data_IF_782047298642
#
_entry.id   IF_782047298642
#
_cell.length_a   1.000
_cell.length_b   1.000
_cell.length_c   1.000
_cell.angle_alpha   90.00
_cell.angle_beta   90.00
_cell.angle_gamma   90.00
#
_symmetry.space_group_name_H-M   'P 1'
#
loop_
_entity.id
_entity.type
_entity.pdbx_description
1 polymer ?
#
# COMPACT_ATOMS: atom_id res chain seq x y z
N UNK A 1 15.76 34.63 8.49
CA UNK A 1 16.19 34.07 6.69
C UNK A 1 14.61 33.98 6.59
N UNK A 2 14.48 34.06 5.12
CA UNK A 2 12.99 34.42 4.28
C UNK A 2 13.33 32.75 3.62
N UNK A 3 12.45 32.11 4.12
CA UNK A 3 12.18 30.75 3.78
C UNK A 3 11.88 30.95 2.12
N UNK A 4 13.02 30.48 1.28
CA UNK A 4 12.51 30.32 -0.54
C UNK A 4 11.40 29.40 -0.23
N UNK A 5 11.00 29.92 -1.49
CA UNK A 5 9.26 28.48 -2.05
C UNK A 5 10.57 27.70 -2.56
N UNK A 6 9.47 26.18 -1.61
CA UNK A 6 10.42 24.82 -2.24
C UNK A 6 10.06 25.00 -3.81
N UNK A 7 11.13 24.19 -4.48
CA UNK A 7 11.06 23.85 -6.19
C UNK A 7 9.95 23.08 -6.14
N UNK A 8 10.11 21.79 -5.12
CA UNK A 8 8.99 20.19 -5.51
C UNK A 8 8.10 20.08 -4.15
N UNK A 9 7.18 19.78 -3.84
CA UNK A 9 6.07 19.04 -3.00
C UNK A 9 6.00 18.00 -3.35
N UNK A 10 6.33 16.82 -2.74
CA UNK A 10 6.32 15.25 -2.64
C UNK A 10 4.99 15.04 -1.60
N UNK A 11 4.44 14.67 -2.13
CA UNK A 11 2.87 13.46 -1.71
C UNK A 11 3.34 12.40 -0.81
N UNK A 12 3.83 12.27 0.33
CA UNK A 12 4.04 10.72 0.79
C UNK A 12 2.53 9.99 1.78
N UNK A 13 1.79 10.70 1.71
CA UNK A 13 0.82 9.79 2.14
C UNK A 13 -0.86 10.32 1.42
N UNK A 14 -1.69 9.32 1.44
CA UNK A 14 -2.98 9.43 0.86
C UNK A 14 -3.52 11.16 1.34
N UNK A 15 -3.93 11.22 2.41
CA UNK A 15 -4.60 12.48 2.93
C UNK A 15 -3.49 13.65 1.87
N UNK A 16 -2.37 13.30 2.23
CA UNK A 16 -1.39 14.57 1.56
C UNK A 16 -1.95 14.49 -0.07
N UNK A 17 -1.96 13.45 -0.64
CA UNK A 17 -2.33 13.68 -1.81
C UNK A 17 -4.08 14.22 -2.28
N UNK A 18 -4.74 14.15 -1.61
CA UNK A 18 -6.01 14.48 -1.24
C UNK A 18 -6.25 16.08 -1.48
N UNK A 19 -5.57 16.56 -0.22
CA UNK A 19 -4.89 17.93 0.35
C UNK A 19 -4.54 18.73 -1.13
N UNK A 20 -3.68 17.66 -1.85
CA UNK A 20 -2.90 18.75 -2.41
C UNK A 20 -3.37 18.70 -4.07
N UNK A 21 -4.55 18.25 -4.19
CA UNK A 21 -5.18 17.75 -5.71
C UNK A 21 -6.07 18.91 -5.28
N UNK A 22 -7.00 18.90 -4.01
CA UNK A 22 -7.98 19.81 -3.58
C UNK A 22 -7.67 21.60 -3.93
N UNK A 23 -6.52 21.88 -4.06
CA UNK A 23 -5.92 22.73 -3.72
C UNK A 23 -4.74 23.29 -4.57
N UNK A 24 -4.67 22.07 -5.73
CA UNK A 24 -3.99 22.39 -6.94
C UNK A 24 -3.45 23.70 -7.73
N UNK A 25 -4.60 24.94 -7.53
CA UNK A 25 -4.43 25.70 -8.68
C UNK A 25 -3.18 26.69 -7.48
N UNK A 26 -3.51 26.84 -6.23
CA UNK A 26 -2.88 27.35 -5.26
C UNK A 26 -1.27 27.05 -5.38
N UNK A 27 -0.88 26.07 -5.99
CA UNK A 27 0.55 25.59 -5.83
C UNK A 27 1.14 26.24 -7.23
N UNK A 28 0.48 26.28 -8.26
CA UNK A 28 0.62 26.61 -9.48
C UNK A 28 1.49 28.02 -9.89
N UNK A 29 2.59 27.91 -9.87
CA UNK A 29 3.77 29.31 -10.15
C UNK A 29 4.83 29.14 -8.38
N UNK A 30 4.39 28.26 -7.61
CA UNK A 30 4.92 28.88 -6.43
C UNK A 30 5.97 27.32 -6.17
N UNK A 31 5.59 26.15 -6.45
CA UNK A 31 6.20 25.07 -6.19
C UNK A 31 5.68 23.95 -7.57
N UNK A 32 6.50 22.83 -7.82
CA UNK A 32 5.95 22.09 -8.89
C UNK A 32 5.47 20.57 -7.63
N UNK A 33 4.07 20.29 -8.07
CA UNK A 33 3.20 19.53 -7.20
C UNK A 33 3.82 17.70 -7.92
N UNK A 34 4.96 17.20 -7.53
CA UNK A 34 5.08 15.28 -7.73
C UNK A 34 3.40 15.07 -7.91
N UNK A 35 2.76 15.40 -8.97
CA UNK A 35 0.96 14.60 -8.56
C UNK A 35 0.86 14.31 -10.20
N UNK A 36 0.23 13.20 -10.64
CA UNK A 36 -0.13 12.99 -11.79
C UNK A 36 -1.40 13.86 -12.02
N UNK A 37 -1.82 14.25 -13.72
CA UNK A 37 -2.94 14.40 -13.76
C UNK A 37 -4.00 13.92 -13.20
N UNK A 38 -5.10 15.01 -12.91
CA UNK A 38 -6.32 14.64 -11.87
C UNK A 38 -7.26 13.49 -12.24
N UNK A 39 -6.95 13.32 -14.23
CA UNK A 39 -8.06 12.67 -13.67
C UNK A 39 -7.65 11.45 -13.79
N UNK A 40 -6.41 11.35 -13.95
CA UNK A 40 -5.13 9.60 -13.38
C UNK A 40 -5.55 9.48 -11.93
N UNK A 41 -5.41 10.38 -10.95
CA UNK A 41 -5.70 10.45 -10.00
C UNK A 41 -7.22 9.82 -9.40
N UNK A 42 -7.81 10.38 -10.12
CA UNK A 42 -9.33 9.84 -9.96
C UNK A 42 -9.80 8.84 -10.37
N UNK A 43 -9.10 8.02 -11.21
CA UNK A 43 -9.16 6.83 -11.66
C UNK A 43 -8.38 5.55 -10.69
N UNK A 44 -6.90 5.68 -10.14
CA UNK A 44 -6.50 5.32 -8.87
C UNK A 44 -7.22 5.43 -7.39
N UNK A 45 -7.79 6.43 -7.07
CA UNK A 45 -7.77 7.11 -5.43
C UNK A 45 -9.68 5.73 -5.42
N UNK A 46 -10.06 5.91 -6.43
CA UNK A 46 -11.22 4.95 -6.22
C UNK A 46 -11.29 3.87 -7.01
N UNK A 47 -10.86 3.14 -5.78
CA UNK A 47 -11.33 1.33 -5.87
C UNK A 47 -12.28 0.90 -6.85
N UNK A 48 -12.94 1.28 -7.01
CA UNK A 48 -14.43 0.77 -8.02
C UNK A 48 -13.88 0.74 -9.33
N UNK A 49 -13.19 1.91 -9.38
CA UNK A 49 -12.83 2.37 -11.19
C UNK A 49 -11.44 1.86 -11.17
N UNK A 50 -10.34 1.23 -10.47
CA UNK A 50 -9.64 0.50 -10.72
C UNK A 50 -9.87 -0.79 -10.99
N UNK A 51 -10.51 -1.36 -10.36
CA UNK A 51 -11.10 -2.58 -10.44
C UNK A 51 -11.84 -3.03 -11.66
N UNK A 52 -13.12 -1.83 -12.01
CA UNK A 52 -13.56 -2.32 -13.57
C UNK A 52 -12.34 -1.87 -14.46
N UNK A 53 -11.45 -1.01 -14.49
CA UNK A 53 -10.32 -1.17 -15.33
C UNK A 53 -9.55 -2.02 -15.44
N UNK A 54 -9.41 -2.70 -14.43
CA UNK A 54 -8.15 -4.23 -14.15
C UNK A 54 -8.78 -4.93 -14.77
N UNK A 55 -10.48 -5.09 -14.93
CA UNK A 55 -11.00 -6.77 -15.68
C UNK A 55 -11.42 -5.91 -17.19
N UNK A 56 -11.46 -4.79 -17.46
CA UNK A 56 -11.13 -4.71 -19.10
C UNK A 56 -10.06 -4.93 -19.67
N UNK A 57 -8.84 -4.60 -18.78
CA UNK A 57 -7.74 -5.00 -19.62
C UNK A 57 -7.58 -6.48 -19.23
N UNK A 58 -7.95 -7.30 -18.88
CA UNK A 58 -8.03 -8.69 -18.32
C UNK A 58 -6.73 -9.12 -17.51
N UNK A 59 -6.58 -7.70 -16.24
CA UNK A 59 -5.72 -8.18 -15.01
C UNK A 59 -6.52 -8.98 -13.66
N UNK A 60 -6.26 -9.81 -13.57
CA UNK A 60 -7.52 -10.53 -12.54
C UNK A 60 -7.56 -9.64 -11.12
N UNK A 61 -8.66 -9.50 -10.78
CA UNK A 61 -8.83 -8.76 -9.54
C UNK A 61 -9.97 -10.02 -8.62
N UNK A 62 -9.88 -9.88 -7.05
CA UNK A 62 -10.62 -10.55 -6.29
C UNK A 62 -12.08 -10.46 -6.59
N UNK A 63 -13.06 -11.07 -6.83
CA UNK A 63 -14.64 -11.33 -6.93
C UNK A 63 -14.63 -10.09 -5.35
N UNK A 64 -15.34 -9.07 -5.80
CA UNK A 64 -15.99 -7.96 -5.34
C UNK A 64 -17.58 -7.64 -5.99
N UNK A 65 -18.26 -7.28 -4.64
CA UNK A 65 -19.85 -6.48 -4.70
C UNK A 65 -19.09 -5.36 -4.24
N UNK A 66 -19.29 -4.38 -4.87
CA UNK A 66 -20.15 -2.79 -3.91
C UNK A 66 -21.14 -2.91 -3.43
N UNK A 67 -21.40 -2.46 -1.80
CA UNK A 67 -22.63 -2.36 -1.55
C UNK A 67 -22.73 -1.12 -0.86
N UNK A 68 -24.32 -0.15 -1.35
CA UNK A 68 -24.39 0.56 -0.84
C UNK A 68 -25.35 1.28 -0.15
N UNK A 69 -26.22 -0.42 0.43
CA UNK A 69 -27.03 -0.50 1.18
C UNK A 69 -26.93 -1.62 2.21
N UNK A 70 -26.84 -1.45 4.12
CA UNK A 70 -26.42 -2.64 4.15
C UNK A 70 -27.53 -3.89 4.17
N UNK A 71 -28.89 -3.42 3.67
CA UNK A 71 -29.64 -4.75 3.10
C UNK A 71 -29.15 -5.32 2.16
N UNK A 72 -28.45 -4.92 0.75
CA UNK A 72 -27.69 -5.66 0.64
C UNK A 72 -26.09 -6.79 0.77
N UNK A 73 -25.82 -6.56 1.95
CA UNK A 73 -24.56 -7.49 2.57
C UNK A 73 -25.13 -9.19 2.29
N UNK A 74 -26.08 -9.49 2.66
CA UNK A 74 -26.55 -10.95 2.77
C UNK A 74 -25.89 -11.32 1.27
N UNK A 75 -26.86 -10.89 0.36
CA UNK A 75 -26.37 -11.35 -1.10
C UNK A 75 -24.81 -10.77 -1.85
N UNK A 76 -24.00 -9.56 -1.34
CA UNK A 76 -22.89 -9.75 -1.57
C UNK A 76 -22.14 -10.85 -0.79
N UNK A 77 -22.47 -11.33 0.21
CA UNK A 77 -21.75 -12.27 0.77
C UNK A 77 -21.83 -13.44 0.31
N UNK A 78 -22.71 -13.54 -0.35
CA UNK A 78 -23.25 -15.21 -0.83
C UNK A 78 -22.37 -15.48 -1.96
N UNK A 79 -22.30 -14.33 -2.86
CA UNK A 79 -21.65 -14.08 -4.25
C UNK A 79 -20.40 -13.85 -4.22
N UNK A 80 -19.95 -13.30 -3.13
CA UNK A 80 -18.28 -13.34 -2.77
C UNK A 80 -17.39 -14.91 -1.71
N UNK A 81 -18.55 -15.06 -0.90
CA UNK A 81 -18.05 -16.01 -0.08
C UNK A 81 -17.36 -15.59 1.15
N UNK A 82 -17.31 -16.30 1.85
CA UNK A 82 -16.67 -16.34 3.39
C UNK A 82 -15.11 -17.28 3.22
N UNK A 83 -13.79 -16.49 3.94
CA UNK A 83 -13.84 -15.21 4.79
C UNK A 83 -13.87 -13.94 3.55
N UNK A 84 -14.55 -13.03 3.95
CA UNK A 84 -14.12 -11.87 3.06
C UNK A 84 -14.05 -10.96 3.78
N UNK A 85 -13.76 -9.17 3.00
CA UNK A 85 -12.76 -8.46 3.33
C UNK A 85 -13.79 -7.16 3.07
N UNK A 86 -14.38 -6.42 4.48
CA UNK A 86 -14.49 -4.98 3.92
C UNK A 86 -14.30 -3.88 3.97
N UNK A 87 -13.99 -2.80 2.62
CA UNK A 87 -12.89 -2.14 2.36
C UNK A 87 -13.87 -0.82 1.75
N UNK A 88 -13.39 0.08 2.59
CA UNK A 88 -13.79 1.43 2.03
C UNK A 88 -14.04 1.27 0.75
N UNK A 89 -14.17 2.59 -0.70
CA UNK A 89 -14.00 2.72 -1.52
C UNK A 89 -12.90 3.06 -2.05
N UNK A 90 -12.90 4.51 -0.82
CA UNK A 90 -11.68 5.41 -0.69
C UNK A 90 -10.62 5.40 0.26
N UNK A 91 -9.55 5.10 0.53
CA UNK A 91 -9.02 4.97 1.61
C UNK A 91 -8.40 6.08 2.75
N UNK A 92 -8.91 7.16 2.47
CA UNK A 92 -8.86 8.71 3.17
C UNK A 92 -10.22 9.39 2.87
N UNK A 93 -10.55 9.61 4.14
CA UNK A 93 -11.74 10.93 4.00
C UNK A 93 -11.17 12.00 4.88
N UNK A 94 -11.72 12.97 4.33
CA UNK A 94 -11.84 14.16 5.58
C UNK A 94 -12.83 14.25 6.03
N UNK A 95 -12.33 14.70 7.38
CA UNK A 95 -13.56 14.74 8.50
C UNK A 95 -13.22 16.39 9.26
N UNK A 96 -13.63 17.33 8.61
CA UNK A 96 -13.71 19.14 9.17
C UNK A 96 -12.10 19.68 9.02
N UNK A 97 -11.48 19.80 10.18
CA UNK A 97 -10.06 20.05 10.34
C UNK A 97 -8.97 18.86 9.86
N UNK A 98 -9.20 17.93 9.44
CA UNK A 98 -8.45 16.55 10.13
C UNK A 98 -9.03 15.43 8.75
N UNK A 99 -8.42 14.07 8.82
CA UNK A 99 -8.96 12.97 8.20
C UNK A 99 -8.70 11.30 8.57
N UNK A 100 -9.46 10.91 8.36
CA UNK A 100 -9.28 9.41 9.03
C UNK A 100 -9.30 8.91 7.92
N UNK A 101 -8.30 7.16 8.18
CA UNK A 101 -7.92 5.74 7.55
C UNK A 101 -8.85 5.27 7.60
N UNK A 102 -9.86 4.66 6.80
CA UNK A 102 -10.59 3.63 6.87
C UNK A 102 -9.90 2.43 6.63
N UNK A 103 -10.23 1.54 7.42
CA UNK A 103 -9.01 -0.07 7.52
C UNK A 103 -10.13 -0.61 7.22
N UNK A 104 -9.26 -1.42 6.70
CA UNK A 104 -10.04 -2.85 5.91
C UNK A 104 -10.10 -3.98 7.08
N UNK A 105 -11.55 -4.97 7.16
CA UNK A 105 -11.46 -5.56 7.95
C UNK A 105 -12.43 -7.13 7.35
N UNK A 106 -11.13 -7.77 8.00
CA UNK A 106 -11.63 -9.30 7.36
C UNK A 106 -12.90 -9.36 8.68
N UNK A 107 -13.72 -10.33 7.73
CA UNK A 107 -15.31 -11.04 8.45
C UNK A 107 -15.19 -12.28 8.03
N UNK A 108 -15.14 -13.13 9.29
CA UNK A 108 -15.56 -14.63 8.88
C UNK A 108 -16.54 -15.54 9.00
N UNK A 109 -18.05 -14.74 8.98
CA UNK A 109 -19.27 -14.70 9.33
C UNK A 109 -20.26 -13.75 8.77
N UNK A 110 -20.96 -13.93 8.51
CA UNK A 110 -22.28 -13.00 8.23
C UNK A 110 -22.72 -11.77 9.88
N UNK A 111 -22.80 -12.23 10.89
CA UNK A 111 -23.04 -11.46 11.83
C UNK A 111 -21.61 -10.68 12.10
N UNK A 112 -20.47 -10.75 12.15
CA UNK A 112 -18.85 -10.19 11.90
C UNK A 112 -19.02 -9.18 10.88
N UNK A 113 -19.52 -9.67 9.85
CA UNK A 113 -19.74 -8.82 8.81
C UNK A 113 -21.05 -7.59 8.82
N UNK A 114 -21.91 -7.80 9.38
CA UNK A 114 -23.03 -7.03 9.93
C UNK A 114 -22.64 -5.99 10.79
N UNK A 115 -21.93 -6.22 12.17
CA UNK A 115 -21.12 -5.44 13.16
C UNK A 115 -20.46 -4.76 12.21
N UNK A 116 -19.29 -5.24 11.84
CA UNK A 116 -18.19 -4.67 11.38
C UNK A 116 -18.77 -3.71 10.09
N UNK A 117 -19.71 -3.91 9.22
CA UNK A 117 -20.38 -2.97 8.13
C UNK A 117 -20.90 -1.76 8.67
N UNK A 118 -21.37 -1.80 10.26
CA UNK A 118 -21.57 -0.43 10.90
C UNK A 118 -20.34 0.38 10.61
N UNK A 119 -19.37 0.67 11.11
CA UNK A 119 -18.18 0.73 11.51
C UNK A 119 -17.50 0.91 10.53
N UNK A 120 -17.71 0.65 9.34
CA UNK A 120 -17.18 0.58 8.01
C UNK A 120 -18.29 2.07 6.93
N UNK A 121 -19.27 1.80 7.19
CA UNK A 121 -20.11 2.81 6.61
C UNK A 121 -20.71 3.92 6.97
N UNK A 122 -19.96 4.10 8.19
CA UNK A 122 -19.94 5.59 8.88
C UNK A 122 -20.42 6.61 7.99
N UNK A 123 -21.77 7.27 7.76
CA UNK A 123 -22.06 8.12 6.54
C UNK A 123 -22.55 7.81 5.10
N UNK A 124 -23.25 6.85 5.05
CA UNK A 124 -23.50 5.95 3.92
C UNK A 124 -23.23 6.04 2.29
N UNK A 125 -21.97 5.52 2.64
CA UNK A 125 -21.16 5.60 1.45
C UNK A 125 -20.85 3.75 1.14
N UNK A 126 -20.76 3.96 0.13
CA UNK A 126 -20.37 2.42 -0.50
C UNK A 126 -18.93 1.86 -0.27
N UNK A 127 -19.23 0.34 0.21
CA UNK A 127 -18.29 -0.51 0.37
C UNK A 127 -18.14 -1.49 0.07
N UNK A 128 -16.84 -2.08 -0.49
CA UNK A 128 -16.25 -3.14 -1.48
C UNK A 128 -16.45 -3.95 -0.20
N UNK A 129 -17.16 -4.97 -0.70
CA UNK A 129 -17.48 -6.44 -0.05
C UNK A 129 -16.38 -7.49 -0.91
N UNK A 130 -15.38 -8.01 -0.74
CA UNK A 130 -14.39 -8.33 -1.29
C UNK A 130 -13.77 -9.67 -0.94
N UNK A 131 -13.52 -11.11 -1.66
CA UNK A 131 -13.05 -11.98 -1.46
C UNK A 131 -11.38 -12.16 -0.56
N UNK A 132 -11.56 -12.86 0.35
CA UNK A 132 -10.30 -13.33 1.39
C UNK A 132 -9.47 -14.20 0.19
N UNK A 133 -8.37 -13.43 -0.32
CA UNK A 133 -7.24 -14.35 -1.03
C UNK A 133 -6.12 -14.96 0.09
N UNK A 134 -5.55 -15.78 0.18
CA UNK A 134 -4.61 -16.21 0.84
C UNK A 134 -3.30 -16.11 0.28
N UNK A 135 -2.62 -16.36 0.82
CA UNK A 135 -1.06 -16.14 -0.20
C UNK A 135 0.11 -15.04 -0.01
N UNK A 136 1.02 -15.23 -1.00
CA UNK A 136 1.88 -13.91 -0.95
C UNK A 136 1.25 -12.41 -1.39
N UNK A 137 1.88 -11.73 -0.32
CA UNK A 137 1.07 -10.31 -1.06
C UNK A 137 2.82 -9.67 -1.76
N UNK A 138 2.55 -9.10 -3.09
CA UNK A 138 3.83 -8.95 -3.64
C UNK A 138 3.49 -7.27 -4.49
N UNK A 139 4.30 -6.85 -4.56
CA UNK A 139 4.09 -5.61 -5.11
C UNK A 139 5.13 -5.03 -6.38
N UNK A 140 4.77 -3.95 -7.09
CA UNK A 140 5.99 -3.47 -8.18
C UNK A 140 5.71 -1.90 -8.29
N UNK A 141 6.68 -1.49 -7.94
CA UNK A 141 6.80 0.14 -7.88
C UNK A 141 7.80 0.21 -9.27
N UNK A 142 6.65 1.40 -9.92
CA UNK A 142 7.54 2.10 -10.81
C UNK A 142 7.60 3.56 -11.08
N UNK A 143 8.48 4.02 -11.73
CA UNK A 143 9.07 5.49 -12.43
C UNK A 143 7.91 5.32 -13.64
N UNK A 144 7.12 6.07 -14.02
CA UNK A 144 6.00 6.17 -15.65
C UNK A 144 6.51 7.44 -15.74
N UNK A 145 6.65 8.07 -17.00
CA UNK A 145 7.07 10.01 -17.93
C UNK A 145 7.15 9.43 -19.21
N UNK A 146 6.61 10.72 -19.50
CA UNK A 146 6.99 11.02 -21.14
C UNK A 146 6.70 9.78 -22.01
N UNK A 147 5.88 8.72 -21.49
CA UNK A 147 5.59 7.89 -22.51
C UNK A 147 6.59 6.27 -22.11
N UNK A 148 7.09 6.77 -21.24
CA UNK A 148 7.99 5.66 -20.55
C UNK A 148 7.84 5.46 -19.54
N UNK A 149 9.13 4.07 -19.54
CA UNK A 149 9.13 3.42 -17.44
C UNK A 149 10.77 3.35 -17.43
N UNK A 150 10.85 4.57 -16.59
CA UNK A 150 12.09 4.81 -16.37
C UNK A 150 12.63 4.15 -15.21
N UNK A 151 12.27 3.41 -13.98
CA UNK A 151 12.46 2.59 -12.88
C UNK A 151 11.55 1.33 -13.14
N UNK A 152 11.95 -0.04 -12.13
CA UNK A 152 11.16 -1.02 -11.73
C UNK A 152 11.65 -1.66 -11.01
N UNK A 153 10.72 -1.81 -9.81
CA UNK A 153 11.15 -2.74 -8.29
C UNK A 153 9.91 -3.65 -8.23
N UNK A 154 10.64 -5.17 -7.56
CA UNK A 154 9.52 -5.99 -7.43
C UNK A 154 9.85 -6.21 -5.82
N UNK A 155 8.76 -6.27 -5.05
CA UNK A 155 9.13 -7.05 -4.13
C UNK A 155 7.71 -8.04 -3.39
N UNK A 156 8.20 -8.73 -1.99
CA UNK A 156 7.06 -9.45 -1.77
C UNK A 156 7.53 -8.93 -0.03
N UNK A 157 6.20 -9.16 0.67
CA UNK A 157 6.17 -9.02 2.09
C UNK A 157 5.57 -10.37 2.70
N UNK A 158 6.30 -10.65 3.64
CA UNK A 158 5.99 -11.81 4.56
C UNK A 158 5.57 -11.42 5.79
N UNK A 159 5.94 -10.39 6.41
CA UNK A 159 4.57 -10.33 7.23
C UNK A 159 4.13 -8.34 7.44
N UNK A 160 2.72 -8.44 7.75
CA UNK A 160 1.70 -7.16 7.39
C UNK A 160 1.54 -6.83 9.04
N UNK A 161 1.21 -5.38 8.99
CA UNK A 161 0.11 -5.01 10.53
C UNK A 161 -0.55 -4.16 10.22
N UNK A 162 -1.96 -4.58 10.56
CA UNK A 162 -2.33 -5.61 11.62
C UNK A 162 -2.12 -6.68 10.32
N UNK A 163 -2.06 -8.37 10.18
CA UNK A 163 -1.73 -9.14 9.49
C UNK A 163 -2.60 -9.89 8.72
N UNK A 164 -3.83 -9.20 8.77
CA UNK A 164 -4.97 -9.35 7.96
C UNK A 164 -5.33 -8.21 6.49
N UNK A 165 -4.05 -7.68 6.67
CA UNK A 165 -4.40 -6.13 5.66
C UNK A 165 -3.71 -4.93 6.74
N UNK A 166 -2.28 -4.41 5.94
CA UNK A 166 -2.34 -3.28 6.41
C UNK A 166 -0.72 -2.34 6.07
N UNK A 167 0.31 -2.71 6.75
CA UNK A 167 1.82 -1.87 6.15
C UNK A 167 2.52 -2.90 6.21
N UNK A 168 3.14 -3.42 5.30
CA UNK A 168 4.55 -4.20 4.99
C UNK A 168 5.22 -3.81 6.18
N UNK A 169 5.75 -5.00 7.19
CA UNK A 169 6.44 -5.03 7.82
C UNK A 169 8.14 -5.62 7.49
N UNK A 170 7.82 -6.91 7.35
CA UNK A 170 9.47 -7.10 6.79
C UNK A 170 9.14 -7.85 5.38
N UNK A 171 9.64 -7.43 4.75
CA UNK A 171 9.79 -7.44 3.24
C UNK A 171 10.99 -8.11 2.56
N UNK A 172 11.39 -8.25 1.20
CA UNK A 172 12.28 -8.48 0.44
C UNK A 172 12.38 -8.19 -1.00
N UNK A 173 13.49 -7.88 -1.68
CA UNK A 173 13.18 -7.77 -3.04
C UNK A 173 13.23 -8.88 -3.73
N UNK A 174 12.52 -8.77 -4.99
CA UNK A 174 12.63 -10.07 -5.49
C UNK A 174 12.92 -9.95 -7.46
N UNK A 175 13.01 -10.66 -7.76
CA UNK A 175 13.34 -10.70 -9.45
C UNK A 175 12.05 -9.76 -9.80
N UNK A 176 11.65 -9.77 -10.89
CA UNK A 176 10.63 -8.68 -11.56
C UNK A 176 9.83 -9.84 -12.07
N UNK A 177 8.61 -10.66 -11.59
CA UNK A 177 7.90 -11.23 -12.24
C UNK A 177 6.92 -10.65 -13.24
N UNK A 178 7.26 -11.48 -14.22
CA UNK A 178 6.80 -10.63 -15.72
C UNK A 178 5.22 -10.53 -15.63
N UNK A 179 4.28 -11.16 -14.84
CA UNK A 179 3.05 -11.44 -15.26
C UNK A 179 2.21 -10.23 -13.87
N UNK A 180 3.58 -9.65 -12.92
CA UNK A 180 3.05 -8.25 -12.65
C UNK A 180 3.49 -7.43 -12.96
N UNK A 181 4.47 -7.14 -13.70
CA UNK A 181 5.47 -5.87 -14.24
C UNK A 181 4.00 -6.06 -15.77
N UNK A 182 3.71 -6.99 -16.25
CA UNK A 182 3.01 -6.79 -18.13
C UNK A 182 1.91 -6.48 -16.90
N UNK A 183 1.08 -7.02 -15.93
CA UNK A 183 -0.24 -6.01 -15.32
C UNK A 183 0.03 -4.90 -15.29
N UNK A 184 0.75 -4.30 -14.42
CA UNK A 184 1.03 -3.09 -13.69
C UNK A 184 1.21 -2.01 -14.85
N UNK A 185 2.36 -2.64 -15.63
CA UNK A 185 2.43 -1.10 -16.74
C UNK A 185 1.18 -1.41 -17.87
N UNK A 186 0.54 -1.84 -18.12
CA UNK A 186 -0.80 -1.96 -18.84
C UNK A 186 -1.55 -1.30 -18.13
N UNK A 187 -2.14 -1.38 -16.97
CA UNK A 187 -3.00 -0.47 -15.93
C UNK A 187 -2.00 0.35 -15.69
N UNK A 188 -0.50 1.15 -15.57
CA UNK A 188 -0.11 2.48 -15.57
C UNK A 188 -0.59 3.48 -16.53
N UNK A 189 -0.27 2.42 -17.77
CA UNK A 189 -0.20 3.42 -18.92
C UNK A 189 -1.38 3.59 -19.12
N UNK A 190 -2.59 3.04 -19.45
CA UNK A 190 -3.55 2.96 -19.54
C UNK A 190 -4.28 3.69 -18.65
N UNK A 191 -4.11 4.24 -17.89
CA UNK A 191 -4.48 5.40 -16.60
C UNK A 191 -3.34 6.39 -16.96
N UNK A 192 -2.23 6.50 -17.53
CA UNK A 192 -1.75 7.73 -17.54
C UNK A 192 -1.08 8.02 -16.43
N UNK A 193 -0.81 7.25 -15.89
CA UNK A 193 -0.49 7.59 -14.63
C UNK A 193 1.07 7.94 -14.73
N UNK A 194 1.51 9.65 -15.00
CA UNK A 194 2.81 9.35 -14.55
C UNK A 194 3.12 9.97 -13.09
N UNK A 195 4.32 9.98 -12.95
CA UNK A 195 5.34 10.00 -11.75
C UNK A 195 5.50 8.77 -11.35
N UNK A 196 5.22 8.22 -9.61
CA UNK A 196 5.69 7.12 -8.76
C UNK A 196 4.30 6.26 -8.81
N UNK A 197 4.42 5.00 -9.03
CA UNK A 197 3.17 4.17 -8.56
C UNK A 197 3.95 2.88 -7.91
N UNK A 198 2.80 2.23 -6.60
CA UNK A 198 3.23 0.81 -6.32
C UNK A 198 1.61 0.44 -6.65
N UNK A 199 1.77 -0.82 -7.42
CA UNK A 199 0.57 -1.66 -7.41
C UNK A 199 0.77 -2.83 -6.75
N UNK A 200 0.02 -3.02 -6.35
CA UNK A 200 0.00 -4.45 -5.03
C UNK A 200 -1.09 -5.58 -5.64
N UNK A 201 -0.39 -6.72 -5.21
CA UNK A 201 -1.28 -7.99 -5.78
C UNK A 201 -1.15 -8.91 -4.63
N UNK A 202 -2.37 -10.12 -4.47
CA UNK A 202 -1.93 -11.00 -3.79
C UNK A 202 -2.15 -12.13 -4.56
N UNK A 203 -0.89 -12.97 -4.59
CA UNK A 203 -0.62 -14.52 -5.24
C UNK A 203 -1.88 -15.24 -3.91
N UNK A 204 -2.66 -16.13 -5.18
CA UNK A 204 -3.26 -17.00 -4.44
C UNK A 204 -2.33 -18.33 -4.26
N UNK A 205 -3.64 -19.07 -3.77
CA UNK A 205 -2.99 -20.33 -3.33
C UNK A 205 -2.67 -21.48 -4.81
N UNK A 206 -3.40 -20.80 -5.87
CA UNK A 206 -3.50 -20.98 -7.21
C UNK A 206 -2.49 -20.78 -8.13
N UNK A 207 -1.29 -19.78 -7.22
CA UNK A 207 -0.24 -18.94 -8.16
C UNK A 207 -0.61 -17.84 -8.57
N UNK A 208 -2.48 -17.73 -9.20
CA UNK A 208 -2.53 -16.45 -10.07
C UNK A 208 -2.08 -15.37 -9.04
N UNK A 209 -1.74 -14.20 -9.52
CA UNK A 209 -1.73 -12.50 -8.83
C UNK A 209 -2.80 -12.03 -8.98
N UNK A 210 -3.58 -11.14 -8.18
CA UNK A 210 -4.72 -10.84 -8.40
C UNK A 210 -4.63 -9.27 -7.95
N UNK A 211 -5.24 -8.02 -8.71
CA UNK A 211 -4.85 -6.95 -8.44
C UNK A 211 -5.65 -6.82 -7.04
N UNK A 212 -5.02 -5.94 -6.32
CA UNK A 212 -5.42 -5.20 -4.99
C UNK A 212 -5.70 -3.87 -4.92
N UNK A 213 -4.50 -3.32 -5.15
CA UNK A 213 -4.59 -1.95 -5.50
C UNK A 213 -3.18 -1.02 -5.97
N UNK A 214 -3.66 0.32 -6.71
CA UNK A 214 -2.71 1.23 -7.10
C UNK A 214 -2.72 2.27 -6.22
N UNK A 215 -0.88 3.17 -6.03
CA UNK A 215 -0.89 3.71 -5.22
C UNK A 215 -0.15 4.96 -5.77
N UNK A 216 -0.72 5.70 -5.84
CA UNK A 216 -0.11 6.77 -7.03
C UNK A 216 1.10 8.01 -5.85
N UNK A 217 1.65 7.47 -5.41
CA UNK A 217 2.46 8.28 -4.18
C UNK A 217 3.73 7.05 -3.92
N UNK A 218 4.71 8.09 -3.29
CA UNK A 218 5.89 6.89 -2.79
C UNK A 218 5.08 6.03 -1.79
N UNK A 219 5.56 4.51 -1.42
CA UNK A 219 4.91 3.76 -0.43
C UNK A 219 5.56 3.62 0.56
N UNK A 220 5.14 3.74 1.99
CA UNK A 220 5.83 3.08 2.87
C UNK A 220 7.21 2.29 3.13
N UNK A 221 7.05 1.54 2.07
CA UNK A 221 8.34 0.37 1.41
C UNK A 221 8.77 1.06 0.53
N UNK A 222 9.21 2.39 0.04
CA UNK A 222 9.90 2.89 -0.74
C UNK A 222 11.45 2.80 -0.28
N UNK A 223 11.55 2.55 1.07
CA UNK A 223 13.08 2.60 1.39
C UNK A 223 13.55 1.60 0.90
N UNK A 224 13.50 -0.09 0.91
CA UNK A 224 13.60 -1.48 0.37
C UNK A 224 14.36 -1.34 -1.11
N UNK A 225 13.50 -0.28 -2.00
CA UNK A 225 13.94 -0.10 -3.15
C UNK A 225 15.20 0.92 -3.66
N UNK A 226 15.15 1.65 -2.80
CA UNK A 226 16.48 2.60 -2.26
C UNK A 226 17.55 1.82 -2.00
N UNK A 227 17.58 1.16 -1.03
CA UNK A 227 18.25 0.48 -0.26
C UNK A 227 18.70 -0.51 -1.17
N UNK A 228 18.23 -0.99 -2.18
CA UNK A 228 18.29 -2.25 -3.19
C UNK A 228 19.06 -1.55 -4.94
N UNK A 229 19.18 -0.23 -4.56
CA UNK A 229 19.74 0.75 -5.70
C UNK A 229 18.70 1.63 -7.06
N UNK A 230 17.39 1.26 -6.49
CA UNK A 230 16.37 2.11 -7.42
C UNK A 230 16.05 3.60 -6.16
N UNK A 231 16.75 4.94 -6.62
CA UNK A 231 15.76 5.94 -5.73
C UNK A 231 14.77 6.44 -6.69
N UNK A 232 13.83 6.13 -5.99
CA UNK A 232 12.66 6.70 -6.29
C UNK A 232 12.18 8.30 -6.03
N UNK A 233 12.52 8.23 -4.71
CA UNK A 233 12.45 10.30 -4.42
C UNK A 233 13.53 10.48 -5.31
N UNK A 234 14.62 10.43 -6.11
CA UNK A 234 15.33 11.47 -6.95
C UNK A 234 14.39 11.42 -7.93
N UNK A 235 14.35 10.27 -8.83
CA UNK A 235 13.32 10.05 -9.45
C UNK A 235 12.11 10.85 -10.09
N UNK A 236 11.18 10.94 -8.51
CA UNK A 236 10.18 11.81 -8.63
C UNK A 236 10.43 13.12 -8.42
N UNK A 237 11.38 13.09 -7.86
CA UNK A 237 12.09 14.52 -8.13
C UNK A 237 12.34 15.73 -9.31
N UNK A 238 12.83 14.53 -10.13
CA UNK A 238 13.61 14.60 -11.19
C UNK A 238 12.31 15.07 -12.77
N UNK A 239 11.22 14.37 -11.98
CA UNK A 239 9.89 14.11 -13.04
C UNK A 239 9.20 15.88 -12.53
N UNK A 240 9.16 15.53 -11.27
CA UNK A 240 8.38 16.91 -10.82
C UNK A 240 8.80 17.86 -11.58
N UNK A 241 10.21 18.54 -10.93
CA UNK A 241 11.03 19.55 -11.22
C UNK A 241 10.87 19.65 -13.04
N UNK A 242 10.64 18.73 -13.68
CA UNK A 242 10.84 19.35 -15.11
C UNK A 242 12.54 18.95 -15.39
N UNK A 243 13.06 17.77 -14.42
CA UNK A 243 14.66 17.97 -14.93
C UNK A 243 14.85 16.39 -15.79
N UNK A 244 15.57 16.04 -16.64
CA UNK A 244 16.11 14.90 -17.09
C UNK A 244 15.75 13.71 -16.10
N UNK A 245 14.75 12.89 -16.52
CA UNK A 245 14.52 11.61 -15.54
C UNK A 245 15.71 10.65 -15.92
N UNK A 246 16.24 10.16 -15.10
CA UNK A 246 17.22 9.23 -14.87
C UNK A 246 16.95 7.97 -15.30
N UNK A 247 17.63 6.66 -15.78
CA UNK A 247 16.99 5.23 -16.09
C UNK A 247 17.34 4.68 -14.65
N UNK A 248 16.83 3.95 -14.04
CA UNK A 248 17.55 2.58 -13.11
C UNK A 248 16.56 1.37 -13.09
N UNK A 249 17.35 0.33 -13.72
CA UNK A 249 16.92 -0.84 -14.33
C UNK A 249 17.74 -2.28 -13.61
N UNK A 250 18.44 -1.49 -12.71
CA UNK A 250 19.27 -2.73 -11.91
C UNK A 250 18.88 -2.20 -10.62
N UNK A 251 18.57 -3.51 -9.88
CA UNK A 251 18.89 -3.37 -8.59
C UNK A 251 19.18 -4.68 -7.90
N UNK A 252 19.09 -4.88 -6.62
CA UNK A 252 19.82 -5.98 -5.70
C UNK A 252 18.55 -6.77 -5.35
N UNK A 253 18.52 -8.28 -5.65
CA UNK A 253 17.66 -9.20 -5.48
C UNK A 253 18.18 -9.62 -3.67
N UNK A 254 17.03 -10.61 -3.21
CA UNK A 254 17.34 -10.48 -1.88
C UNK A 254 17.37 -9.33 -0.45
N UNK A 255 17.46 -8.65 -0.77
CA UNK A 255 17.89 -7.72 0.07
C UNK A 255 16.57 -7.58 0.91
N UNK A 256 16.63 -7.71 2.50
CA UNK A 256 15.68 -8.22 3.37
C UNK A 256 15.56 -6.46 4.05
N UNK A 257 14.45 -6.08 4.66
CA UNK A 257 14.02 -4.83 5.58
C UNK A 257 13.07 -5.15 6.02
N UNK A 258 13.11 -4.56 7.21
CA UNK A 258 12.21 -4.55 8.09
C UNK A 258 11.71 -3.11 9.40
N UNK A 259 10.96 -2.81 10.12
CA UNK A 259 10.78 -2.12 11.25
C UNK A 259 10.39 -2.97 12.10
N UNK A 260 11.31 -2.76 13.29
CA UNK A 260 11.05 -3.59 14.62
C UNK A 260 10.17 -3.43 15.73
N UNK A 261 9.69 -2.17 15.72
CA UNK A 261 8.05 -2.50 16.59
C UNK A 261 6.84 -2.93 15.43
N UNK A 262 6.75 -3.17 13.98
CA UNK A 262 6.18 -3.71 13.54
C UNK A 262 6.18 -5.24 13.69
N UNK A 263 7.26 -5.69 13.80
CA UNK A 263 7.18 -6.73 14.16
C UNK A 263 6.86 -7.31 16.08
N UNK A 264 6.95 -6.84 16.38
CA UNK A 264 6.63 -6.80 17.80
C UNK A 264 4.96 -6.71 17.89
N UNK A 265 4.41 -6.32 16.83
CA UNK A 265 2.91 -5.38 16.84
C UNK A 265 2.30 -6.98 16.57
N UNK A 266 3.17 -6.90 15.26
CA UNK A 266 2.34 -8.53 14.30
C UNK A 266 2.68 -9.76 15.06
N UNK A 267 3.87 -9.94 16.18
CA UNK A 267 3.70 -11.16 17.22
C UNK A 267 2.34 -11.01 17.81
N UNK A 268 2.21 -9.84 18.58
CA UNK A 268 1.44 -9.61 19.54
C UNK A 268 0.12 -9.24 19.03
N UNK A 269 -0.29 -9.30 17.75
CA UNK A 269 -1.94 -8.98 17.09
C UNK A 269 -1.70 -10.12 16.84
N UNK A 270 -0.96 -11.87 16.09
CA UNK A 270 -0.88 -12.77 15.70
C UNK A 270 -1.69 -13.76 17.05
N UNK A 271 -0.83 -13.51 18.04
CA UNK A 271 -1.18 -14.37 19.28
C UNK A 271 -2.97 -13.87 19.57
N UNK A 272 -3.24 -12.73 19.61
CA UNK A 272 -4.37 -12.42 19.47
C UNK A 272 -5.67 -12.86 18.69
N UNK A 273 -5.61 -12.51 17.75
CA UNK A 273 -6.05 -13.51 15.92
C UNK A 273 -6.23 -14.91 15.94
N UNK A 274 -5.83 -15.56 16.45
CA UNK A 274 -5.81 -17.08 16.45
C UNK A 274 -6.95 -17.72 15.54
N UNK A 275 -6.77 -18.24 14.46
CA UNK A 275 -7.79 -19.03 14.13
C UNK A 275 -8.51 -18.56 12.83
N UNK A 276 -7.77 -17.09 12.86
CA UNK A 276 -8.17 -16.23 11.47
C UNK A 276 -7.21 -17.21 10.40
N UNK A 277 -7.75 -16.83 9.46
CA UNK A 277 -7.04 -16.87 8.08
C UNK A 277 -5.31 -16.76 7.80
N UNK A 278 -4.57 -17.01 7.38
CA UNK A 278 -3.47 -16.55 6.88
C UNK A 278 -2.26 -16.10 8.57
N UNK A 279 -2.88 -16.34 9.43
CA UNK A 279 -2.64 -16.42 11.11
C UNK A 279 -1.62 -17.34 11.43
N UNK A 280 -0.71 -17.50 11.40
CA UNK A 280 -0.07 -18.78 11.93
C UNK A 280 0.11 -19.14 13.40
N UNK A 281 -0.04 -20.48 13.62
CA UNK A 281 0.04 -21.21 15.03
C UNK A 281 0.66 -20.39 15.71
N UNK A 282 0.37 -20.24 17.31
CA UNK A 282 1.52 -19.18 18.16
C UNK A 282 2.82 -19.96 18.23
N UNK A 283 2.89 -21.21 18.22
CA UNK A 283 4.43 -22.28 17.95
C UNK A 283 5.50 -21.54 16.46
N UNK A 284 4.39 -21.57 15.83
CA UNK A 284 4.86 -21.37 14.24
C UNK A 284 5.09 -19.72 14.46
N UNK A 285 4.69 -19.16 14.93
CA UNK A 285 4.67 -17.46 14.39
C UNK A 285 5.44 -17.18 15.46
N UNK A 286 5.69 -18.08 16.81
CA UNK A 286 7.08 -17.62 17.99
C UNK A 286 8.83 -17.92 16.88
N UNK A 287 8.67 -19.24 16.33
CA UNK A 287 9.78 -19.72 15.40
C UNK A 287 9.84 -18.92 14.58
N UNK A 288 8.82 -18.56 13.40
CA UNK A 288 9.58 -17.31 12.44
C UNK A 288 9.81 -16.19 12.92
N UNK A 289 9.35 -15.57 14.23
CA UNK A 289 9.68 -14.44 14.57
C UNK A 289 11.36 -14.77 15.23
N UNK A 290 11.57 -15.41 15.86
CA UNK A 290 12.81 -15.83 15.81
C UNK A 290 14.08 -16.36 15.36
N UNK A 291 13.14 -16.81 14.13
CA UNK A 291 14.66 -17.14 13.25
C UNK A 291 14.93 -16.42 11.61
N UNK A 292 13.55 -15.43 11.53
CA UNK A 292 13.68 -13.99 10.45
C UNK A 292 14.80 -13.31 11.39
N UNK A 293 15.18 -13.21 12.60
CA UNK A 293 16.25 -12.78 12.96
C UNK A 293 17.83 -13.18 12.91
N UNK A 294 17.91 -14.64 12.88
CA UNK A 294 19.42 -15.06 11.83
C UNK A 294 19.35 -14.72 10.90
N UNK A 295 18.23 -14.15 10.32
CA UNK A 295 18.22 -13.89 8.70
C UNK A 295 18.92 -12.11 8.37
N UNK A 296 19.82 -12.09 7.48
CA UNK A 296 20.78 -10.12 7.89
C UNK A 296 19.12 -9.71 7.12
N UNK A 297 19.06 -9.12 7.72
CA UNK A 297 17.67 -7.81 7.58
C UNK A 297 18.31 -6.28 7.87
N UNK A 298 18.24 -5.87 7.53
CA UNK A 298 18.13 -4.05 7.64
C UNK A 298 16.63 -3.23 8.03
N UNK A 299 16.79 -2.19 8.59
CA UNK A 299 16.15 -1.73 9.32
C UNK A 299 15.37 0.04 8.40
N UNK A 300 14.12 0.09 8.37
CA UNK A 300 14.16 1.07 7.93
C UNK A 300 14.39 2.61 7.92
N UNK A 301 14.31 2.52 9.22
CA UNK A 301 14.65 3.76 9.81
C UNK A 301 16.15 4.00 10.42
N UNK A 302 17.27 2.97 10.40
CA UNK A 302 18.54 2.47 11.36
C UNK A 302 19.38 2.86 9.82
N UNK A 303 19.61 4.48 10.02
CA UNK A 303 20.77 4.61 8.84
C UNK A 303 22.66 4.88 9.96
N UNK A 304 23.69 4.47 9.10
CA UNK A 304 24.85 4.82 10.37
C UNK A 304 24.99 6.36 10.09
N UNK A 305 25.17 7.03 9.14
CA UNK A 305 25.11 8.49 9.24
C UNK A 305 23.91 9.42 9.81
N UNK A 306 23.08 8.71 10.01
CA UNK A 306 21.96 9.78 11.19
C UNK A 306 21.25 8.07 11.90
N UNK A 307 21.55 8.70 12.63
CA UNK A 307 20.93 7.69 14.08
C UNK A 307 19.49 8.56 14.53
N UNK A 308 19.10 9.39 14.06
CA UNK A 308 17.84 10.05 14.84
C UNK A 308 16.85 9.40 14.11
N UNK A 309 16.65 8.79 13.19
CA UNK A 309 15.26 8.05 12.81
C UNK A 309 15.04 6.76 14.21
N UNK A 310 15.85 6.24 14.16
CA UNK A 310 16.35 5.13 15.04
C UNK A 310 15.75 5.33 16.24
N UNK A 311 16.38 6.72 17.11
CA UNK A 311 16.05 6.89 18.44
C UNK A 311 14.59 7.52 18.92
N UNK A 312 14.24 8.14 17.41
CA UNK A 312 12.99 8.55 17.13
C UNK A 312 11.76 7.37 17.37
N UNK A 313 12.21 6.32 16.61
CA UNK A 313 11.03 5.19 15.98
C UNK A 313 11.09 4.09 17.94
N UNK A 314 12.13 4.20 18.29
CA UNK A 314 12.57 3.66 19.44
C UNK A 314 11.80 4.32 20.67
N UNK A 315 11.44 5.88 20.41
CA UNK A 315 11.02 6.57 21.71
C UNK A 315 9.83 6.36 21.64
N UNK A 316 9.16 6.18 20.30
CA UNK A 316 7.48 6.35 19.93
C UNK A 316 6.71 5.25 20.38
N UNK A 317 7.90 4.10 19.77
CA UNK A 317 7.43 2.63 20.09
C UNK A 317 7.01 2.03 21.90
N UNK A 318 8.20 2.82 22.62
CA UNK A 318 7.99 2.90 24.28
C UNK A 318 6.84 3.78 24.76
N UNK A 319 6.44 4.79 23.99
CA UNK A 319 5.46 5.77 24.37
C UNK A 319 4.16 4.70 24.07
N UNK A 320 3.98 4.26 22.80
CA UNK A 320 2.83 3.69 22.45
C UNK A 320 2.77 2.64 23.80
N UNK A 321 3.97 1.72 23.58
CA UNK A 321 4.02 0.74 24.81
C UNK A 321 3.43 0.50 26.26
N UNK A 322 3.96 1.83 26.38
CA UNK A 322 3.14 2.30 28.01
C UNK A 322 2.22 2.57 27.98
N UNK A 323 0.96 3.13 27.17
CA UNK A 323 -0.46 3.85 26.73
C UNK A 323 -1.08 3.01 26.63
N UNK A 324 -1.39 1.51 26.38
CA UNK A 324 -2.10 0.33 25.99
C UNK A 324 -1.27 -1.13 26.26
#
# INVERSE_FOLDING_TARGET
MQRGSPRVTIATHDGSIEALRASRPRFAGRTALALAAEDALKATVDKSRTIELARQLGIAVPRTVIVTDSAELPSALEAVGLPAVLKPIRSWQEEGRGGSRFRAVVVMNAAEAKRDLREVTIQGRAVAVQEWLSGSREAVSLLYANGRFHARFAQIAFRMNPPLGGSSVLRESIPLPGDLVDASERLVTTIGLEGYSEVEFRRGADGRPRLMEINPRLSASVEIAVRAGIDFPVLVYQWAAGLPVGDQFAYKIGLRVRWLGGDLRWLRTTLRTQGRPDVPKTTDAFAQFVTDFLRPTSYDYVERSDMRPAAVATRDFLLQALRG
#
